data_IF_433902672576
#
_entry.id   IF_433902672576
#
_cell.length_a   1.000
_cell.length_b   1.000
_cell.length_c   1.000
_cell.angle_alpha   90.00
_cell.angle_beta   90.00
_cell.angle_gamma   90.00
#
_symmetry.space_group_name_H-M   'P 1'
#
loop_
_entity.id
_entity.type
_entity.pdbx_description
1 polymer ?
#
# COMPACT_ATOMS: atom_id res chain seq x y z
N UNK A 1 1.64 12.70 -14.31
CA UNK A 1 2.83 11.50 -15.13
C UNK A 1 3.18 11.99 -16.73
N UNK A 2 2.08 12.69 -17.22
CA UNK A 2 2.34 13.18 -18.43
C UNK A 2 3.65 14.25 -18.98
N UNK A 3 3.67 15.08 -18.06
CA UNK A 3 4.50 16.37 -18.11
C UNK A 3 6.18 15.55 -18.32
N UNK A 4 6.58 13.57 -17.37
CA UNK A 4 7.13 13.52 -17.46
C UNK A 4 8.06 12.80 -18.90
N UNK A 5 6.83 13.03 -19.45
CA UNK A 5 7.20 11.96 -20.72
C UNK A 5 7.66 12.77 -22.12
N UNK A 6 7.33 14.10 -21.80
CA UNK A 6 7.47 14.94 -22.54
C UNK A 6 8.89 15.27 -23.56
N UNK A 7 9.90 15.25 -22.78
CA UNK A 7 11.08 15.29 -22.85
C UNK A 7 11.57 14.31 -24.09
N UNK A 8 10.75 12.78 -23.51
CA UNK A 8 11.54 11.12 -24.43
C UNK A 8 9.77 10.79 -25.11
N UNK A 9 8.76 11.57 -25.55
CA UNK A 9 7.80 11.35 -26.75
C UNK A 9 8.46 10.71 -27.80
N UNK A 10 9.44 11.40 -28.75
CA UNK A 10 9.73 11.15 -29.88
C UNK A 10 10.43 10.05 -30.02
N UNK A 11 10.93 9.36 -29.25
CA UNK A 11 11.93 8.28 -29.18
C UNK A 11 11.03 7.04 -28.11
N UNK A 12 10.02 7.31 -27.88
CA UNK A 12 9.33 6.35 -26.90
C UNK A 12 8.23 5.47 -27.41
N UNK A 13 7.37 4.53 -27.09
CA UNK A 13 6.01 4.12 -27.25
C UNK A 13 5.39 4.12 -26.41
N UNK A 14 5.62 5.30 -25.60
CA UNK A 14 4.67 5.81 -24.77
C UNK A 14 3.34 6.87 -25.19
N UNK A 15 2.39 6.15 -24.82
CA UNK A 15 1.12 7.08 -24.38
C UNK A 15 0.53 6.88 -23.33
N UNK A 16 -0.37 7.93 -22.71
CA UNK A 16 -1.32 8.07 -21.68
C UNK A 16 -2.44 6.41 -21.96
N UNK A 17 -3.08 6.20 -23.27
CA UNK A 17 -3.37 5.31 -23.16
C UNK A 17 -2.80 3.66 -22.71
N UNK A 18 -2.04 3.62 -23.17
CA UNK A 18 -1.00 2.36 -22.62
C UNK A 18 -0.27 2.04 -21.66
N UNK A 19 -0.33 3.53 -20.92
CA UNK A 19 0.24 3.72 -19.12
C UNK A 19 -1.44 3.26 -18.05
N UNK A 20 -1.79 1.84 -18.48
CA UNK A 20 -3.13 1.97 -17.68
C UNK A 20 -2.78 1.38 -16.15
N UNK A 21 -3.42 1.27 -15.04
CA UNK A 21 -3.44 0.85 -14.01
C UNK A 21 -2.81 -1.06 -13.91
N UNK A 22 -2.83 -1.12 -14.97
CA UNK A 22 -2.92 -2.49 -14.95
C UNK A 22 -1.25 -2.77 -15.28
N UNK A 23 -0.72 -1.94 -16.36
CA UNK A 23 0.55 -1.61 -16.94
C UNK A 23 1.66 -1.25 -15.33
N UNK A 24 1.07 -0.10 -14.59
CA UNK A 24 1.54 0.02 -13.43
C UNK A 24 1.75 -0.78 -12.55
N UNK A 25 0.90 -1.50 -12.02
CA UNK A 25 0.52 -3.05 -11.16
C UNK A 25 2.02 -3.65 -11.62
N UNK A 26 1.79 -4.45 -13.04
CA UNK A 26 3.04 -5.44 -13.69
C UNK A 26 4.03 -4.78 -13.56
N UNK A 27 4.15 -3.82 -14.06
CA UNK A 27 6.05 -2.94 -14.45
C UNK A 27 6.68 -2.90 -13.35
N UNK A 28 5.82 -1.61 -12.69
CA UNK A 28 6.95 -0.70 -11.31
C UNK A 28 6.22 -1.11 -9.89
N UNK A 29 4.75 -1.39 -9.72
CA UNK A 29 4.29 -1.79 -8.01
C UNK A 29 4.89 -2.99 -7.86
N UNK A 30 5.52 -2.45 -6.28
CA UNK A 30 5.86 -2.95 -5.24
C UNK A 30 7.71 -3.21 -5.48
N UNK A 31 8.43 -2.10 -6.99
CA UNK A 31 9.77 -2.42 -7.33
C UNK A 31 10.10 -1.09 -6.36
N UNK A 32 11.31 -1.13 -6.31
CA UNK A 32 12.19 0.15 -5.23
C UNK A 32 12.53 1.23 -6.36
N UNK A 33 12.15 2.55 -6.10
CA UNK A 33 12.59 3.75 -7.04
C UNK A 33 12.76 3.52 -8.42
N UNK A 34 14.25 3.15 -8.06
CA UNK A 34 14.59 3.56 -9.51
C UNK A 34 14.94 1.91 -10.31
N UNK A 35 14.45 0.89 -9.65
CA UNK A 35 14.21 -0.41 -10.49
C UNK A 35 12.80 -0.14 -11.41
N UNK A 36 11.91 0.59 -10.50
CA UNK A 36 10.31 0.56 -11.16
C UNK A 36 10.37 1.84 -12.09
N UNK A 37 11.27 2.44 -12.03
CA UNK A 37 11.51 3.76 -13.11
C UNK A 37 12.08 3.43 -14.52
N UNK A 38 13.32 2.34 -14.02
CA UNK A 38 13.56 1.35 -15.06
C UNK A 38 12.97 1.21 -16.07
N UNK A 39 12.24 -0.39 -14.93
CA UNK A 39 11.15 -1.17 -16.01
C UNK A 39 10.17 -0.30 -16.75
N UNK A 40 9.48 0.84 -16.00
CA UNK A 40 8.80 1.87 -16.81
C UNK A 40 9.59 2.46 -18.21
N UNK A 41 10.53 2.80 -18.37
CA UNK A 41 11.09 3.15 -19.50
C UNK A 41 11.97 2.48 -20.39
N UNK A 42 11.91 0.99 -20.21
CA UNK A 42 11.86 -0.49 -20.59
C UNK A 42 11.01 -0.67 -21.45
N UNK A 43 9.34 -0.57 -21.11
CA UNK A 43 8.53 -1.36 -20.97
C UNK A 43 8.25 -0.29 -22.06
N UNK A 44 8.14 1.15 -22.21
CA UNK A 44 7.81 2.29 -23.43
C UNK A 44 9.22 2.18 -24.37
N UNK A 45 10.25 1.22 -24.40
CA UNK A 45 10.82 1.45 -25.49
C UNK A 45 11.84 2.83 -24.88
N UNK A 46 12.18 3.48 -24.16
CA UNK A 46 13.09 4.75 -23.80
C UNK A 46 14.45 4.38 -23.91
N UNK A 47 15.17 4.81 -25.08
CA UNK A 47 16.79 4.75 -24.98
C UNK A 47 17.15 4.72 -23.71
N UNK A 48 18.40 4.03 -23.54
CA UNK A 48 18.96 4.33 -22.48
C UNK A 48 18.27 4.03 -21.27
N UNK A 49 17.41 3.15 -20.92
CA UNK A 49 16.63 3.48 -19.47
C UNK A 49 17.00 3.50 -18.36
N UNK A 50 18.68 2.56 -18.43
CA UNK A 50 19.34 2.40 -17.28
C UNK A 50 19.75 3.87 -16.48
N UNK A 51 20.44 4.90 -17.63
CA UNK A 51 21.14 5.90 -17.27
C UNK A 51 19.69 6.81 -17.04
N UNK A 52 18.89 6.45 -17.40
CA UNK A 52 17.38 8.13 -17.23
C UNK A 52 16.56 6.97 -16.19
N UNK A 53 16.97 6.17 -15.95
CA UNK A 53 15.75 6.07 -15.01
C UNK A 53 15.75 6.89 -13.16
N UNK A 54 17.15 7.16 -13.21
CA UNK A 54 17.49 8.15 -11.78
C UNK A 54 16.79 9.18 -12.12
N UNK A 55 16.98 10.16 -12.92
CA UNK A 55 16.07 11.44 -13.37
C UNK A 55 15.00 11.00 -13.12
N UNK A 56 14.16 10.07 -14.01
CA UNK A 56 12.78 9.56 -14.05
C UNK A 56 12.44 9.68 -12.39
N UNK A 57 12.64 9.03 -12.00
CA UNK A 57 12.62 8.15 -10.42
C UNK A 57 12.80 9.19 -9.20
N UNK A 58 13.98 10.22 -9.56
CA UNK A 58 13.87 11.11 -8.77
C UNK A 58 12.68 12.64 -9.10
N UNK A 59 12.40 13.06 -10.20
CA UNK A 59 11.26 13.64 -10.79
C UNK A 59 10.12 13.06 -10.59
N UNK A 60 9.46 11.59 -10.37
CA UNK A 60 8.49 11.60 -10.04
C UNK A 60 8.61 11.30 -8.40
N UNK A 61 9.47 11.05 -7.49
CA UNK A 61 9.57 11.33 -6.28
C UNK A 61 9.22 13.17 -6.11
N UNK A 62 9.84 13.96 -6.31
CA UNK A 62 9.08 15.34 -6.48
C UNK A 62 7.88 15.77 -5.90
N UNK A 63 7.43 15.24 -7.43
CA UNK A 63 6.08 15.25 -8.02
C UNK A 63 5.20 14.65 -6.82
N UNK A 64 5.17 13.97 -6.52
CA UNK A 64 4.78 12.60 -5.00
C UNK A 64 4.49 13.24 -3.87
N UNK A 65 5.63 14.17 -3.56
CA UNK A 65 5.55 14.56 -2.37
C UNK A 65 4.91 16.03 -2.25
N UNK A 66 5.28 16.88 -3.67
CA UNK A 66 3.85 17.76 -4.00
C UNK A 66 2.73 17.46 -4.04
N UNK A 67 2.06 16.78 -4.70
CA UNK A 67 0.85 16.41 -4.05
C UNK A 67 0.98 15.90 -3.15
N UNK A 68 0.96 15.20 -2.25
CA UNK A 68 0.68 14.89 -0.92
C UNK A 68 1.20 16.03 -0.31
N UNK A 69 2.37 16.86 0.07
CA UNK A 69 1.87 18.22 0.50
C UNK A 69 0.53 19.32 0.48
N UNK A 70 0.58 19.45 -0.98
CA UNK A 70 -0.48 20.11 -1.71
C UNK A 70 -1.86 19.43 -0.92
N UNK A 71 -2.08 18.44 -0.81
CA UNK A 71 -3.57 17.12 -0.32
C UNK A 71 -3.58 17.17 -1.40
N UNK A 72 -3.23 16.86 -2.57
CA UNK A 72 -3.82 16.56 -3.84
C UNK A 72 -3.97 14.53 -3.51
N UNK A 73 -4.92 13.99 -2.62
CA UNK A 73 -4.94 12.73 -2.90
C UNK A 73 -6.03 12.39 -1.84
N UNK A 74 -6.48 10.95 -2.23
CA UNK A 74 -7.77 10.54 -1.21
C UNK A 74 -7.40 9.32 -0.54
N UNK A 75 -7.80 9.17 0.40
CA UNK A 75 -7.45 8.37 1.31
C UNK A 75 -8.75 6.92 1.08
N UNK A 76 -8.95 6.21 1.08
CA UNK A 76 -10.05 4.97 0.98
C UNK A 76 -10.70 5.03 1.88
N UNK A 77 -12.05 5.09 1.79
CA UNK A 77 -12.83 5.68 3.39
C UNK A 77 -13.02 4.45 4.02
N UNK A 78 -13.29 3.11 3.38
CA UNK A 78 -13.25 1.43 3.62
C UNK A 78 -11.86 1.32 4.47
N UNK A 79 -11.01 1.68 3.65
CA UNK A 79 -9.51 1.08 4.49
C UNK A 79 -9.45 2.29 5.62
N UNK A 80 -10.00 3.37 6.03
CA UNK A 80 -10.10 3.98 7.50
C UNK A 80 -11.29 3.67 7.97
N UNK A 81 -11.93 3.18 8.33
CA UNK A 81 -13.28 2.37 8.67
C UNK A 81 -12.46 1.07 8.97
N UNK A 82 -12.07 0.41 8.34
CA UNK A 82 -11.51 -0.73 8.70
C UNK A 82 -10.81 -0.93 9.61
N UNK A 83 -9.63 -0.09 9.49
CA UNK A 83 -8.40 0.12 10.67
C UNK A 83 -8.55 0.68 11.86
N UNK A 84 -9.76 1.96 11.97
CA UNK A 84 -10.74 1.81 13.13
C UNK A 84 -11.28 0.72 13.85
N UNK A 85 -12.44 0.31 13.20
CA UNK A 85 -13.18 -0.63 13.39
C UNK A 85 -11.62 -1.96 14.26
N UNK A 86 -10.55 -2.30 13.26
CA UNK A 86 -10.09 -3.36 14.31
C UNK A 86 -9.06 -2.96 14.98
N UNK A 87 -8.92 -1.43 15.46
CA UNK A 87 -8.34 -1.09 16.44
C UNK A 87 -8.99 -0.99 17.68
N UNK A 88 -10.51 -0.72 17.31
CA UNK A 88 -11.28 -1.04 18.29
C UNK A 88 -11.66 -2.19 19.07
N UNK A 89 -11.64 -3.39 18.20
CA UNK A 89 -11.57 -4.56 18.25
C UNK A 89 -10.20 -5.29 19.32
N UNK A 90 -9.51 -4.43 19.63
CA UNK A 90 -8.36 -4.90 19.96
C UNK A 90 -7.04 -5.11 19.43
N UNK A 91 -7.09 -4.93 18.51
CA UNK A 91 -6.14 -5.52 17.39
C UNK A 91 -5.32 -4.69 17.30
N UNK A 92 -3.81 -4.83 17.31
CA UNK A 92 -2.86 -3.68 16.97
C UNK A 92 -2.76 -3.84 15.67
N UNK A 93 -2.24 -2.68 15.38
CA UNK A 93 -2.05 -2.14 13.73
C UNK A 93 -0.79 -1.67 13.62
N UNK A 94 0.02 -2.25 12.51
CA UNK A 94 1.25 -1.67 12.12
C UNK A 94 1.28 -1.03 10.82
N UNK A 95 1.91 -0.06 10.15
CA UNK A 95 1.80 0.47 8.85
C UNK A 95 3.21 -0.01 8.34
N UNK A 96 3.29 -0.85 7.27
CA UNK A 96 4.54 -1.60 6.56
C UNK A 96 4.13 -1.38 5.12
N UNK A 97 5.16 -0.16 4.90
CA UNK A 97 4.81 0.28 3.18
C UNK A 97 6.90 0.62 2.86
N UNK A 98 6.72 0.71 1.86
CA UNK A 98 8.03 0.04 1.03
C UNK A 98 8.50 2.00 0.39
N UNK A 99 7.55 2.36 0.49
CA UNK A 99 7.31 3.93 0.32
C UNK A 99 8.06 4.63 1.04
N UNK A 100 8.65 5.59 1.23
CA UNK A 100 9.97 6.29 1.60
C UNK A 100 8.76 7.54 1.57
N UNK A 101 7.80 7.53 1.09
CA UNK A 101 6.85 9.21 1.34
C UNK A 101 5.21 8.30 2.54
N UNK A 102 5.93 7.54 3.02
CA UNK A 102 4.77 6.68 3.78
C UNK A 102 4.17 7.75 5.18
N UNK A 103 5.27 7.98 5.60
CA UNK A 103 5.21 8.65 6.96
C UNK A 103 4.23 10.21 6.60
N UNK A 104 4.88 10.83 5.29
CA UNK A 104 4.47 12.18 4.90
C UNK A 104 2.93 12.00 4.58
N UNK A 105 2.82 11.15 3.84
CA UNK A 105 1.15 10.69 3.76
C UNK A 105 0.79 10.93 5.06
N UNK A 106 0.86 9.47 5.87
CA UNK A 106 -0.18 9.49 6.88
C UNK A 106 -0.10 9.86 7.56
N UNK A 107 0.60 10.97 7.92
CA UNK A 107 0.68 12.72 8.72
C UNK A 107 -0.66 13.42 7.68
N UNK A 108 -0.77 13.17 7.08
CA UNK A 108 -1.63 14.59 6.38
C UNK A 108 -3.18 14.10 6.42
N UNK A 109 -3.05 12.72 6.39
CA UNK A 109 -4.62 12.24 6.85
C UNK A 109 -5.34 12.12 8.47
N UNK A 110 -6.44 13.13 8.31
CA UNK A 110 -6.74 13.65 9.60
C UNK A 110 -7.92 12.24 9.77
N UNK A 111 -7.13 11.82 11.17
CA UNK A 111 -8.20 10.45 11.31
C UNK A 111 -9.34 11.15 12.29
N UNK A 112 -9.09 11.99 12.67
CA UNK A 112 -10.71 12.77 13.76
C UNK A 112 -11.42 13.54 12.86
N UNK A 113 -11.17 14.29 11.94
CA UNK A 113 -11.51 14.83 11.14
C UNK A 113 -12.36 13.54 10.28
N UNK A 114 -12.40 12.57 9.31
CA UNK A 114 -12.67 11.65 8.63
C UNK A 114 -13.67 10.75 9.76
N UNK A 115 -13.47 10.63 11.01
CA UNK A 115 -14.49 9.87 11.79
C UNK A 115 -15.48 10.71 12.01
N UNK A 116 -15.40 12.19 12.38
CA UNK A 116 -16.49 12.96 12.69
C UNK A 116 -17.26 13.08 11.55
N UNK A 117 -16.99 13.04 10.20
CA UNK A 117 -17.48 12.96 8.34
C UNK A 117 -18.55 11.85 8.06
N UNK A 118 -17.72 10.93 9.03
CA UNK A 118 -18.34 9.13 8.81
C UNK A 118 -19.13 9.07 9.51
N UNK A 119 -19.76 9.75 10.76
CA UNK A 119 -20.27 9.43 12.47
C UNK A 119 -20.14 8.22 12.85
N UNK A 120 -18.27 7.93 12.75
CA UNK A 120 -17.90 6.98 13.32
C UNK A 120 -18.00 7.08 15.23
N UNK A 121 -18.05 6.61 15.86
CA UNK A 121 -17.57 6.72 17.54
C UNK A 121 -16.89 6.19 17.64
N UNK A 122 -15.92 6.29 18.08
CA UNK A 122 -14.37 5.31 18.40
C UNK A 122 -13.78 6.13 19.72
N UNK A 123 -13.39 5.61 20.70
CA UNK A 123 -12.68 5.98 21.74
C UNK A 123 -11.20 5.84 21.22
N UNK A 124 -10.94 5.04 20.36
CA UNK A 124 -9.08 5.33 19.92
C UNK A 124 -9.27 6.24 18.95
N UNK A 125 -9.77 7.52 18.77
CA UNK A 125 -9.76 8.57 17.59
C UNK A 125 -9.91 9.80 18.84
N UNK A 126 -9.14 10.21 18.80
CA UNK A 126 -8.97 11.69 19.46
C UNK A 126 -8.68 13.15 18.80
N UNK A 127 -9.23 14.15 19.42
CA UNK A 127 -9.05 15.46 18.10
C UNK A 127 -8.03 15.45 18.32
N UNK A 128 -7.28 15.83 16.90
CA UNK A 128 -6.20 16.24 16.29
C UNK A 128 -5.35 15.07 15.72
N UNK A 129 -6.15 13.62 16.15
CA UNK A 129 -4.80 12.51 15.40
C UNK A 129 -4.95 12.26 14.03
N UNK A 130 -3.69 11.75 13.63
CA UNK A 130 -3.59 11.47 12.44
C UNK A 130 -3.43 10.14 12.23
N UNK A 131 -3.24 9.84 11.27
CA UNK A 131 -3.45 8.28 10.52
C UNK A 131 -1.97 7.74 11.30
N UNK A 132 -1.32 8.37 10.83
CA UNK A 132 0.27 7.46 11.22
C UNK A 132 0.10 7.34 12.83
N UNK A 133 0.19 8.85 13.38
CA UNK A 133 0.06 8.37 15.13
C UNK A 133 -0.85 7.26 15.44
N UNK A 134 -2.03 6.89 14.94
CA UNK A 134 -3.14 5.66 15.16
C UNK A 134 -2.53 4.61 15.24
N UNK A 135 -1.18 4.45 14.32
CA UNK A 135 -0.79 2.97 14.01
C UNK A 135 0.16 2.57 15.51
N UNK A 136 -0.33 1.39 16.01
CA UNK A 136 0.97 1.31 17.31
C UNK A 136 2.28 0.77 16.52
N UNK A 137 2.44 0.56 15.81
CA UNK A 137 4.06 0.21 15.08
C UNK A 137 3.99 1.63 13.57
N UNK A 138 5.09 1.74 13.41
CA UNK A 138 5.10 2.04 11.63
C UNK A 138 6.47 1.98 11.38
N UNK A 139 7.07 1.03 10.01
CA UNK A 139 8.12 0.54 9.61
C UNK A 139 7.94 0.87 8.35
N UNK A 140 7.35 1.76 7.66
CA UNK A 140 7.60 2.48 6.84
C UNK A 140 8.97 2.90 6.14
N UNK A 141 8.64 3.11 4.86
CA UNK A 141 10.18 3.59 4.50
C UNK A 141 11.56 3.35 5.30
N UNK A 142 11.53 1.67 6.19
CA UNK A 142 12.65 1.64 6.56
C UNK A 142 13.46 1.06 5.30
N UNK A 143 14.96 0.85 5.82
CA UNK A 143 15.99 0.24 4.53
C UNK A 143 15.62 -1.53 5.22
N UNK A 144 15.56 -2.29 4.31
CA UNK A 144 15.91 -3.55 4.25
C UNK A 144 16.75 -4.35 3.64
N UNK A 145 16.99 -5.21 4.31
CA UNK A 145 17.78 -5.92 3.34
C UNK A 145 17.60 -6.75 1.74
N UNK A 146 16.64 -7.11 1.94
CA UNK A 146 15.59 -8.15 0.84
C UNK A 146 14.30 -7.19 1.10
N UNK A 147 13.90 -6.54 -0.18
CA UNK A 147 12.61 -5.93 -0.58
C UNK A 147 11.50 -7.07 -0.63
N UNK A 148 10.09 -7.11 -0.48
CA UNK A 148 9.06 -7.64 -1.07
C UNK A 148 9.80 -8.29 -2.24
N UNK A 149 8.98 -9.68 -2.70
CA UNK A 149 8.14 -10.79 -1.92
C UNK A 149 8.79 -11.33 -0.53
N UNK A 150 10.43 -10.69 0.15
CA UNK A 150 10.98 -10.80 1.00
C UNK A 150 10.09 -10.96 2.69
N UNK A 151 10.14 -11.31 3.11
CA UNK A 151 9.06 -11.03 4.33
C UNK A 151 9.87 -10.14 5.62
N UNK A 152 10.80 -9.89 5.36
CA UNK A 152 11.63 -8.94 6.21
C UNK A 152 10.49 -7.82 6.71
N UNK A 153 10.18 -6.51 5.94
CA UNK A 153 8.96 -6.06 6.49
C UNK A 153 8.24 -6.17 7.45
N UNK A 154 7.52 -7.60 6.90
CA UNK A 154 5.99 -8.09 7.93
C UNK A 154 6.77 -8.70 9.15
N UNK A 155 8.11 -9.83 9.17
CA UNK A 155 8.11 -10.07 10.07
C UNK A 155 8.96 -8.73 11.62
N UNK A 156 9.17 -7.76 10.94
CA UNK A 156 9.89 -6.84 11.60
C UNK A 156 8.03 -5.93 12.24
N UNK A 157 7.42 -5.97 11.79
CA UNK A 157 6.34 -5.56 11.87
C UNK A 157 5.54 -6.09 13.04
N UNK A 158 5.55 -7.61 12.84
CA UNK A 158 4.70 -8.36 13.88
C UNK A 158 5.95 -8.31 15.05
N UNK A 159 7.06 -8.54 15.02
CA UNK A 159 8.00 -8.21 16.14
C UNK A 159 8.20 -6.76 17.04
N UNK A 160 7.69 -5.41 16.70
CA UNK A 160 7.03 -4.55 16.93
C UNK A 160 5.92 -4.29 17.52
N UNK A 161 4.97 -4.78 16.96
CA UNK A 161 4.12 -4.99 17.65
C UNK A 161 4.01 -6.40 19.16
N UNK A 162 4.99 -6.64 19.09
CA UNK A 162 5.05 -8.23 19.85
C UNK A 162 4.30 -9.12 19.71
N UNK A 163 3.54 -9.51 18.45
CA UNK A 163 2.74 -10.39 18.27
C UNK A 163 3.50 -11.42 17.23
N UNK A 164 3.37 -12.93 17.56
CA UNK A 164 3.92 -14.11 16.71
C UNK A 164 3.56 -13.89 15.16
N UNK A 165 4.17 -13.68 14.25
CA UNK A 165 3.67 -14.17 12.94
C UNK A 165 2.64 -14.66 12.32
N UNK A 166 2.09 -15.90 13.04
CA UNK A 166 1.18 -16.62 12.79
C UNK A 166 0.12 -16.27 13.47
N UNK A 167 -0.19 -15.71 14.51
CA UNK A 167 -1.14 -14.67 15.00
C UNK A 167 -1.52 -13.16 13.73
N UNK A 168 -0.81 -12.88 13.22
CA UNK A 168 -0.64 -12.28 12.34
C UNK A 168 -1.52 -11.65 10.77
N UNK A 169 -2.07 -11.17 10.14
CA UNK A 169 -2.41 -10.88 8.49
C UNK A 169 -1.77 -9.97 8.54
N UNK A 170 -1.89 -9.95 7.10
CA UNK A 170 -1.67 -8.59 6.33
C UNK A 170 -1.83 -8.24 5.45
N UNK A 171 -2.23 -6.66 4.99
CA UNK A 171 -3.29 -6.64 4.42
C UNK A 171 -2.59 -6.11 3.08
N UNK A 172 -2.87 -6.10 1.49
CA UNK A 172 -1.94 -5.96 0.74
C UNK A 172 -2.67 -5.95 -0.13
N UNK A 173 -2.33 -4.96 -1.69
CA UNK A 173 -2.64 -4.68 -3.03
C UNK A 173 -1.86 -5.33 -4.52
N UNK A 174 -0.80 -5.60 -3.62
CA UNK A 174 -0.08 -6.11 -4.63
C UNK A 174 0.82 -7.70 -4.14
N UNK A 175 0.97 -8.24 -5.77
CA UNK A 175 1.24 -9.62 -5.32
C UNK A 175 2.86 -10.28 -4.80
N UNK A 176 3.63 -8.99 -5.07
CA UNK A 176 5.18 -9.41 -3.97
C UNK A 176 4.58 -9.12 -2.25
N UNK A 177 3.75 -8.30 -1.75
CA UNK A 177 3.26 -8.12 -0.56
C UNK A 177 2.83 -9.40 0.14
N UNK A 178 1.71 -9.81 -0.94
CA UNK A 178 1.03 -11.35 -0.50
C UNK A 178 1.79 -12.36 -0.46
N UNK A 179 2.35 -12.33 -1.60
CA UNK A 179 3.50 -13.34 -1.74
C UNK A 179 4.77 -13.08 0.02
N UNK A 180 5.00 -11.80 0.46
CA UNK A 180 5.61 -11.99 1.44
C UNK A 180 5.49 -12.06 2.89
N UNK A 181 3.68 -11.45 2.93
CA UNK A 181 3.25 -12.02 3.84
C UNK A 181 3.43 -13.49 4.33
N UNK A 182 2.62 -14.37 3.04
CA UNK A 182 2.52 -15.61 3.21
C UNK A 182 4.03 -16.71 3.37
N UNK A 183 5.08 -15.76 3.24
CA UNK A 183 6.57 -16.17 3.32
C UNK A 183 7.28 -16.11 4.51
N UNK A 184 6.30 -15.38 5.50
CA UNK A 184 6.31 -14.81 6.76
C UNK A 184 5.76 -16.26 7.39
N UNK A 185 4.64 -16.70 6.95
CA UNK A 185 3.98 -17.42 7.85
C UNK A 185 2.91 -16.55 8.41
N UNK A 186 2.10 -15.55 7.93
CA UNK A 186 1.13 -14.65 7.90
C UNK A 186 -0.27 -14.85 6.85
N UNK A 187 -1.31 -14.72 7.56
CA UNK A 187 -2.30 -14.24 6.87
C UNK A 187 -2.42 -13.50 5.91
N UNK A 188 -2.78 -13.25 4.78
CA UNK A 188 -2.90 -12.16 3.83
C UNK A 188 -4.08 -12.33 2.98
N UNK A 189 -4.69 -10.87 3.30
CA UNK A 189 -5.81 -10.53 2.99
C UNK A 189 -5.29 -9.63 1.40
N UNK A 190 -5.45 -9.73 0.35
CA UNK A 190 -5.79 -9.48 -0.96
C UNK A 190 -6.39 -8.02 -1.04
N UNK A 191 -6.01 -7.50 -1.52
CA UNK A 191 -7.00 -6.16 -1.47
C UNK A 191 -6.99 -5.32 -3.41
N UNK A 192 -7.76 -5.97 -4.05
CA UNK A 192 -7.82 -5.27 -5.72
C UNK A 192 -8.60 -4.45 -5.36
N UNK A 193 -7.71 -3.09 -6.13
CA UNK A 193 -8.05 -1.75 -6.51
C UNK A 193 -8.08 -1.00 -7.51
N UNK A 194 -7.49 -2.01 -8.48
CA UNK A 194 -7.38 -1.76 -9.87
C UNK A 194 -8.12 -2.67 -11.35
N UNK A 195 -8.94 -3.32 -10.49
CA UNK A 195 -9.90 -4.75 -11.47
C UNK A 195 -8.42 -5.35 -11.73
N UNK A 196 -7.74 -5.83 -10.31
CA UNK A 196 -6.24 -6.37 -10.72
C UNK A 196 -7.02 -8.01 -9.78
N UNK A 197 -8.01 -8.49 -9.85
CA UNK A 197 -8.34 -9.57 -8.65
C UNK A 197 -7.88 -10.92 -9.21
N UNK A 198 -7.75 -11.48 -10.58
CA UNK A 198 -6.94 -12.40 -11.38
C UNK A 198 -5.54 -12.16 -10.92
N UNK A 199 -4.92 -10.78 -10.90
CA UNK A 199 -3.45 -10.93 -10.69
C UNK A 199 -3.11 -11.07 -9.63
N UNK A 200 -3.77 -10.85 -8.01
CA UNK A 200 -3.73 -10.44 -7.31
C UNK A 200 -4.36 -12.46 -6.50
N UNK A 201 -4.94 -12.79 -6.98
CA UNK A 201 -5.66 -14.33 -6.62
C UNK A 201 -4.50 -15.35 -7.42
N UNK A 202 -3.83 -15.03 -8.15
CA UNK A 202 -2.26 -16.42 -8.36
C UNK A 202 -1.25 -16.06 -7.54
N UNK A 203 -1.32 -15.17 -6.47
CA UNK A 203 -0.61 -15.21 -5.28
C UNK A 203 -1.24 -15.45 -3.93
N UNK A 204 -2.44 -16.50 -4.71
CA UNK A 204 -3.01 -17.29 -3.07
C UNK A 204 -3.08 -16.60 -2.16
N UNK A 205 -4.13 -15.48 -1.79
CA UNK A 205 -4.11 -14.86 -0.51
C UNK A 205 -4.86 -15.63 0.25
N UNK A 206 -5.12 -15.52 1.65
CA UNK A 206 -6.48 -16.31 2.36
C UNK A 206 -7.82 -16.06 2.40
N UNK A 207 -7.86 -14.58 1.87
CA UNK A 207 -9.03 -13.47 1.73
C UNK A 207 -8.40 -12.83 0.75
N UNK A 208 -9.33 -12.42 -0.49
CA UNK A 208 -9.30 -11.76 -1.51
C UNK A 208 -10.46 -10.85 -1.72
N UNK A 209 -10.53 -9.45 -1.20
CA UNK A 209 -11.94 -8.38 -1.27
C UNK A 209 -11.56 -7.30 -2.28
N UNK A 210 -12.48 -6.71 -2.88
CA UNK A 210 -12.58 -5.33 -3.68
C UNK A 210 -12.63 -4.19 -2.66
N UNK A 211 -13.04 -4.37 -1.40
CA UNK A 211 -13.23 -3.19 -0.68
C UNK A 211 -13.04 -4.36 1.05
N UNK A 212 -12.80 -3.58 1.95
CA UNK A 212 -12.76 -3.82 3.51
C UNK A 212 -13.79 -3.82 3.98
N UNK A 213 -15.10 -2.79 3.38
CA UNK A 213 -16.16 -3.21 4.23
C UNK A 213 -16.43 -4.29 3.87
N UNK A 214 -15.91 -5.70 2.82
CA UNK A 214 -16.39 -7.24 3.03
C UNK A 214 -15.76 -7.99 4.10
N UNK A 215 -15.08 -7.56 5.00
CA UNK A 215 -14.36 -8.35 6.31
C UNK A 215 -15.56 -8.17 7.31
N UNK A 216 -15.50 -9.50 7.70
CA UNK A 216 -16.18 -9.66 8.61
C UNK A 216 -15.02 -9.34 9.99
N UNK A 217 -15.84 -8.24 10.72
CA UNK A 217 -15.38 -8.14 11.65
C UNK A 217 -15.58 -8.66 13.06
N UNK A 218 -16.45 -9.02 13.41
CA UNK A 218 -16.67 -10.55 14.79
C UNK A 218 -15.56 -11.29 14.52
N UNK A 219 -16.11 -12.15 13.04
CA UNK A 219 -14.99 -13.19 12.74
C UNK A 219 -13.47 -12.74 13.18
N UNK A 220 -13.39 -11.76 12.58
CA UNK A 220 -12.00 -11.12 12.75
C UNK A 220 -11.70 -10.58 14.44
N UNK A 221 -12.40 -10.14 15.42
CA UNK A 221 -11.99 -10.02 16.21
C UNK A 221 -11.85 -11.47 17.26
N UNK A 222 -12.45 -12.98 16.71
CA UNK A 222 -12.49 -13.69 17.18
C UNK A 222 -10.58 -14.50 16.67
N UNK A 223 -9.95 -14.21 15.61
CA UNK A 223 -8.61 -14.13 14.92
C UNK A 223 -8.93 -15.02 14.03
N UNK A 224 -10.20 -15.05 13.14
CA UNK A 224 -10.25 -15.82 11.93
C UNK A 224 -10.22 -14.57 10.85
N UNK A 225 -9.64 -14.77 9.82
CA UNK A 225 -10.12 -13.72 8.76
C UNK A 225 -11.25 -14.37 7.87
N UNK A 226 -12.16 -13.97 7.72
CA UNK A 226 -13.48 -14.34 6.79
C UNK A 226 -14.08 -12.88 6.02
N UNK A 227 -14.64 -13.52 5.01
CA UNK A 227 -15.30 -12.25 4.55
C UNK A 227 -16.74 -12.54 5.15
N UNK A 228 -17.77 -10.98 4.94
CA UNK A 228 -18.69 -11.03 5.42
C UNK A 228 -19.40 -12.25 4.65
N UNK A 229 -20.52 -12.27 5.11
CA UNK A 229 -21.80 -13.24 5.00
C UNK A 229 -22.35 -12.68 3.81
N UNK A 230 -22.63 -12.74 2.77
CA UNK A 230 -24.23 -11.85 1.41
C UNK A 230 -25.44 -12.11 1.84
#
# INVERSE_FOLDING_TARGET
METQWSDVRPETSYSPERFTPQVYQQVMSGKPRFSGAQAALEYFDVPDAATRSRAYGDRKQSMVIELIEAGEFTAYPDALRFIIAVKDAGIRVAAASSSKNAGLFLRKIRLDTFAAENDLDSAQVTPGLTLLEFFDADISGRDFAQGKPHPEIFLTGAKELGVPPEECFVVEDAVSGIQAAKAGGMAALGLSRAHDEELLAAAEPDVLVTSLDDIDLDALAEGRLERRDA
#
